data_IF_390498410885
#
_entry.id   IF_390498410885
#
_cell.length_a   1.000
_cell.length_b   1.000
_cell.length_c   1.000
_cell.angle_alpha   90.00
_cell.angle_beta   90.00
_cell.angle_gamma   90.00
#
_symmetry.space_group_name_H-M   'P 1'
#
loop_
_entity.id
_entity.type
_entity.pdbx_description
1 polymer ?
#
# COMPACT_ATOMS: atom_id res chain seq x y z
N UNK A 1 -56.24 6.62 47.06
CA UNK A 1 -54.89 6.28 47.35
C UNK A 1 -53.62 7.34 47.89
N UNK A 2 -53.70 7.89 48.96
CA UNK A 2 -53.28 7.37 50.00
C UNK A 2 -51.36 8.02 50.13
N UNK A 3 -51.31 8.71 50.48
CA UNK A 3 -51.13 9.27 52.18
C UNK A 3 -49.70 8.41 52.55
N UNK A 4 -48.72 9.67 52.48
CA UNK A 4 -47.91 9.50 53.97
C UNK A 4 -46.49 8.80 53.55
N UNK A 5 -45.59 8.43 54.89
CA UNK A 5 -44.97 10.19 55.48
C UNK A 5 -43.37 10.02 55.42
N UNK A 6 -42.25 10.13 56.42
CA UNK A 6 -42.05 11.74 57.13
C UNK A 6 -41.29 12.00 57.08
N UNK A 7 -41.31 13.68 57.92
CA UNK A 7 -40.45 13.55 58.60
C UNK A 7 -39.15 13.76 59.26
N UNK A 8 -38.47 13.85 59.50
CA UNK A 8 -38.31 15.44 60.51
C UNK A 8 -36.15 15.38 61.28
N UNK A 9 -35.03 15.92 60.86
CA UNK A 9 -35.16 16.94 62.14
C UNK A 9 -34.41 16.28 63.48
N UNK A 10 -33.71 16.82 63.31
CA UNK A 10 -32.44 18.32 64.08
C UNK A 10 -31.54 17.82 65.31
N UNK A 11 -30.27 18.77 64.91
CA UNK A 11 -29.15 18.91 66.20
C UNK A 11 -28.38 17.51 66.62
N UNK A 12 -27.17 17.56 66.92
CA UNK A 12 -26.62 19.42 67.39
C UNK A 12 -24.88 18.59 67.94
N UNK A 13 -23.67 18.96 67.38
CA UNK A 13 -22.86 20.39 67.63
C UNK A 13 -22.23 19.78 69.00
N UNK A 14 -20.50 20.57 69.70
CA UNK A 14 -20.42 20.92 70.00
C UNK A 14 -19.22 19.28 70.53
N UNK A 15 -17.61 19.33 70.76
CA UNK A 15 -16.72 19.70 71.41
C UNK A 15 -15.94 19.26 72.28
N UNK A 16 -14.90 18.79 72.91
CA UNK A 16 -13.68 18.90 72.46
C UNK A 16 -12.42 18.05 72.40
N UNK A 17 -11.36 18.19 72.58
CA UNK A 17 -9.98 18.18 73.49
C UNK A 17 -9.90 16.60 73.75
N UNK A 18 -9.03 15.50 73.59
CA UNK A 18 -7.93 15.59 74.47
C UNK A 18 -6.62 14.63 73.32
N UNK A 19 -5.60 14.64 73.70
CA UNK A 19 -3.72 13.95 73.42
C UNK A 19 -3.18 14.17 74.72
N UNK A 20 -2.66 13.09 74.90
CA UNK A 20 -1.00 12.68 74.15
C UNK A 20 -0.68 10.94 74.06
N UNK A 21 0.44 11.58 73.35
CA UNK A 21 2.04 10.21 73.39
C UNK A 21 1.61 9.17 72.66
N UNK A 22 3.20 9.05 71.47
CA UNK A 22 3.75 8.20 71.22
C UNK A 22 3.41 7.02 71.13
N UNK A 23 3.85 6.76 69.80
CA UNK A 23 4.03 5.59 69.15
C UNK A 23 5.57 5.50 67.97
N UNK A 24 6.95 5.83 67.96
CA UNK A 24 7.88 5.50 67.13
C UNK A 24 7.73 5.59 65.72
N UNK A 25 8.62 6.16 65.26
CA UNK A 25 9.39 6.30 64.18
C UNK A 25 9.42 5.35 62.91
N UNK A 26 9.09 5.10 61.75
CA UNK A 26 9.63 5.25 60.74
C UNK A 26 10.57 6.42 59.45
N UNK A 27 11.61 5.80 59.06
CA UNK A 27 12.80 6.85 58.40
C UNK A 27 12.07 7.08 57.09
N UNK A 28 12.71 8.12 56.55
CA UNK A 28 11.90 8.72 55.94
C UNK A 28 13.11 7.41 54.54
N UNK A 29 12.86 7.29 53.55
CA UNK A 29 13.07 7.32 52.30
C UNK A 29 13.36 7.72 51.01
N UNK A 30 14.24 8.64 50.96
CA UNK A 30 14.67 9.34 49.85
C UNK A 30 13.98 9.39 48.25
N UNK A 31 13.83 10.14 47.78
CA UNK A 31 13.14 9.61 46.45
C UNK A 31 13.99 8.86 45.46
N UNK A 32 13.14 8.42 44.97
CA UNK A 32 13.63 7.40 43.52
C UNK A 32 13.83 8.43 42.44
N UNK A 33 15.51 8.95 42.41
CA UNK A 33 15.83 9.89 41.38
C UNK A 33 15.84 9.22 39.65
N UNK A 34 14.69 9.64 39.24
CA UNK A 34 14.14 9.61 37.71
C UNK A 34 15.52 9.81 36.62
N UNK A 35 16.38 8.63 36.63
CA UNK A 35 17.71 8.50 35.90
C UNK A 35 17.47 9.48 34.44
N UNK A 36 18.42 10.21 34.20
CA UNK A 36 17.72 10.97 32.88
C UNK A 36 18.56 9.96 32.13
N UNK A 37 18.39 10.18 30.68
CA UNK A 37 19.13 9.26 29.26
C UNK A 37 20.55 9.78 29.22
N UNK A 38 20.71 11.54 29.62
CA UNK A 38 22.06 12.28 29.74
C UNK A 38 22.95 11.33 30.66
N UNK A 39 22.71 11.03 31.55
CA UNK A 39 23.36 10.00 32.77
C UNK A 39 24.24 8.76 32.04
N UNK A 40 23.95 8.45 30.84
CA UNK A 40 24.41 7.22 30.05
C UNK A 40 25.34 7.97 29.12
N UNK A 41 25.51 8.89 28.83
CA UNK A 41 26.13 9.28 27.58
C UNK A 41 27.36 10.20 28.35
N UNK A 42 27.41 10.59 29.47
CA UNK A 42 28.16 11.01 30.44
C UNK A 42 29.22 10.25 30.74
N UNK A 43 28.85 8.70 30.98
CA UNK A 43 29.42 7.60 31.49
C UNK A 43 30.29 6.60 29.88
N UNK A 44 30.29 7.35 28.92
CA UNK A 44 30.81 7.12 27.52
C UNK A 44 29.77 5.30 26.81
N UNK A 45 28.70 5.51 27.21
CA UNK A 45 27.78 4.61 26.96
C UNK A 45 27.73 3.13 27.94
N UNK A 46 28.34 3.42 29.16
CA UNK A 46 28.33 2.03 29.84
C UNK A 46 27.63 2.47 30.95
N UNK A 47 26.23 2.07 31.43
CA UNK A 47 25.02 2.37 32.10
C UNK A 47 25.99 1.52 33.39
N UNK A 48 26.05 1.87 34.81
CA UNK A 48 26.31 1.45 35.68
C UNK A 48 25.75 0.38 36.38
N UNK A 49 26.34 -0.78 36.44
CA UNK A 49 25.92 -1.95 37.11
C UNK A 49 25.51 -1.82 38.78
N UNK A 50 24.09 -1.26 38.66
CA UNK A 50 23.89 -0.84 39.90
C UNK A 50 23.91 -3.04 40.72
N UNK A 51 24.20 -3.08 41.98
CA UNK A 51 23.68 -4.09 42.89
C UNK A 51 22.65 -3.99 43.44
N UNK A 52 21.85 -5.33 43.46
CA UNK A 52 20.67 -5.23 44.43
C UNK A 52 20.49 -6.35 44.64
N UNK A 53 19.49 -6.71 46.08
CA UNK A 53 19.54 -7.67 47.01
C UNK A 53 18.84 -8.55 46.80
N UNK A 54 18.34 -9.52 47.91
CA UNK A 54 18.13 -10.47 47.39
C UNK A 54 16.71 -10.77 46.71
N UNK A 55 15.65 -9.97 46.37
CA UNK A 55 14.16 -9.79 46.09
C UNK A 55 14.23 -9.66 44.57
N UNK A 56 14.07 -10.55 43.79
CA UNK A 56 14.09 -10.71 41.97
C UNK A 56 12.92 -9.88 41.28
N UNK A 57 12.60 -8.57 41.30
CA UNK A 57 11.64 -8.36 40.10
C UNK A 57 12.75 -7.91 38.97
N UNK A 58 12.05 -8.66 37.98
CA UNK A 58 12.06 -9.09 36.49
C UNK A 58 12.21 -7.41 36.05
N UNK A 59 13.00 -6.77 36.05
CA UNK A 59 13.06 -5.17 34.90
C UNK A 59 14.01 -5.84 33.59
N UNK A 60 13.01 -5.89 32.91
CA UNK A 60 13.24 -6.60 31.25
C UNK A 60 15.01 -5.51 31.02
N UNK A 61 15.88 -6.24 30.73
CA UNK A 61 17.07 -5.74 30.17
C UNK A 61 17.05 -4.37 29.27
N UNK A 62 17.24 -3.60 28.62
CA UNK A 62 16.93 -2.60 28.04
C UNK A 62 18.47 -3.57 27.22
N UNK A 63 17.97 -3.56 25.86
CA UNK A 63 19.08 -4.45 24.70
C UNK A 63 20.32 -3.28 24.78
N UNK A 64 21.53 -3.54 24.58
CA UNK A 64 22.65 -2.73 24.89
C UNK A 64 22.43 -1.98 23.13
N UNK A 65 23.13 -0.85 22.73
CA UNK A 65 22.96 -0.22 22.06
C UNK A 65 23.56 -0.95 20.52
N UNK A 66 24.08 -1.37 21.34
CA UNK A 66 24.88 -2.45 19.75
C UNK A 66 23.98 -3.72 19.39
N UNK A 67 23.20 -3.92 20.36
CA UNK A 67 22.09 -5.27 20.11
C UNK A 67 20.78 -4.88 19.24
N UNK A 68 20.59 -3.37 19.43
CA UNK A 68 19.90 -2.48 19.16
C UNK A 68 20.08 -2.34 17.48
N UNK A 69 21.24 -2.06 17.46
CA UNK A 69 21.95 -1.55 15.90
C UNK A 69 21.83 -2.72 15.21
N UNK A 70 22.46 -3.93 15.72
CA UNK A 70 22.49 -5.28 15.24
C UNK A 70 20.78 -5.78 14.70
N UNK A 71 19.85 -5.71 15.40
CA UNK A 71 18.88 -5.86 15.33
C UNK A 71 17.93 -5.31 13.91
N UNK A 72 18.50 -3.48 14.27
CA UNK A 72 18.08 -2.69 12.91
C UNK A 72 18.65 -3.48 11.73
N UNK A 73 19.88 -3.36 11.80
CA UNK A 73 20.95 -4.51 10.59
C UNK A 73 20.98 -5.89 10.01
N UNK A 74 20.05 -6.60 10.62
CA UNK A 74 19.34 -7.82 10.24
C UNK A 74 18.65 -7.83 9.08
N UNK A 75 17.36 -6.48 9.37
CA UNK A 75 16.37 -6.29 7.71
C UNK A 75 17.43 -6.66 6.41
N UNK A 76 18.65 -6.24 6.97
CA UNK A 76 18.95 -6.02 5.10
C UNK A 76 20.18 -6.95 4.79
N UNK A 77 19.91 -8.23 5.50
CA UNK A 77 20.74 -9.51 5.24
C UNK A 77 20.11 -9.95 4.14
N UNK A 78 20.72 -10.87 3.55
CA UNK A 78 20.35 -12.30 2.45
C UNK A 78 19.10 -12.83 3.22
N UNK A 79 17.67 -12.82 2.44
CA UNK A 79 16.59 -13.42 2.72
C UNK A 79 15.70 -12.29 3.38
N UNK A 80 15.96 -11.68 3.98
CA UNK A 80 15.04 -10.71 4.98
C UNK A 80 14.47 -9.60 3.63
N UNK A 81 13.26 -8.90 4.52
CA UNK A 81 12.25 -8.28 3.79
C UNK A 81 12.90 -6.77 2.78
N UNK A 82 14.09 -6.80 3.73
CA UNK A 82 14.24 -5.39 3.06
C UNK A 82 16.15 -5.95 2.16
N UNK A 83 16.12 -7.06 2.39
CA UNK A 83 17.80 -7.56 1.41
C UNK A 83 18.39 -6.75 0.50
N UNK A 84 19.82 -6.07 0.94
CA UNK A 84 19.90 -5.11 -0.17
C UNK A 84 20.37 -5.56 -1.65
N UNK A 85 20.78 -6.80 -1.21
CA UNK A 85 21.44 -7.99 -2.52
C UNK A 85 19.94 -8.09 -3.25
N UNK A 86 18.53 -8.58 -2.34
CA UNK A 86 17.48 -9.17 -2.89
C UNK A 86 16.65 -7.80 -3.90
N UNK A 87 16.90 -6.86 -3.22
CA UNK A 87 16.41 -5.32 -3.82
C UNK A 87 17.22 -5.25 -5.13
N UNK A 88 18.36 -5.27 -5.20
CA UNK A 88 19.40 -4.95 -6.38
C UNK A 88 19.48 -6.25 -7.44
N UNK A 89 19.30 -7.15 -7.02
CA UNK A 89 19.14 -8.51 -8.35
C UNK A 89 17.70 -7.88 -8.76
N UNK A 90 16.98 -7.69 -7.87
CA UNK A 90 15.48 -7.32 -8.86
C UNK A 90 15.40 -6.17 -9.83
N UNK A 91 15.86 -4.76 -9.13
CA UNK A 91 16.44 -3.62 -10.14
C UNK A 91 17.22 -4.31 -11.41
N UNK A 92 18.35 -4.76 -10.88
CA UNK A 92 19.09 -5.26 -12.26
C UNK A 92 18.17 -6.10 -13.38
N UNK A 93 17.35 -7.22 -12.65
CA UNK A 93 16.26 -8.32 -13.53
C UNK A 93 15.45 -7.37 -14.50
N UNK A 94 15.36 -6.29 -13.56
CA UNK A 94 13.88 -5.37 -14.43
C UNK A 94 14.38 -4.80 -15.63
N UNK A 95 15.70 -3.80 -15.20
CA UNK A 95 16.28 -3.46 -16.23
C UNK A 95 16.72 -3.97 -17.42
N UNK A 96 16.99 -5.27 -17.51
CA UNK A 96 17.43 -6.23 -18.47
C UNK A 96 15.99 -6.09 -18.97
N UNK A 97 15.17 -7.15 -18.79
CA UNK A 97 13.71 -7.15 -19.05
C UNK A 97 12.99 -5.87 -20.06
N UNK A 98 12.94 -4.66 -19.15
CA UNK A 98 12.62 -3.42 -19.86
C UNK A 98 13.44 -3.22 -20.98
N UNK A 99 15.12 -3.40 -21.72
CA UNK A 99 15.94 -3.05 -22.22
C UNK A 99 15.75 -4.19 -23.36
N UNK A 100 15.09 -5.26 -22.85
CA UNK A 100 15.42 -6.55 -24.03
C UNK A 100 13.91 -6.42 -25.22
N UNK A 101 12.92 -6.03 -23.89
CA UNK A 101 11.31 -5.59 -24.01
C UNK A 101 10.93 -4.68 -25.11
N UNK A 102 11.78 -3.36 -24.72
CA UNK A 102 11.59 -2.03 -25.40
C UNK A 102 12.60 -2.34 -26.90
N UNK A 103 13.66 -2.75 -27.02
CA UNK A 103 14.25 -3.35 -28.15
C UNK A 103 13.91 -4.01 -29.14
N UNK A 104 13.18 -4.93 -28.65
CA UNK A 104 12.04 -5.92 -29.14
C UNK A 104 10.44 -5.40 -29.69
N UNK A 105 9.63 -4.46 -28.66
CA UNK A 105 8.76 -4.11 -29.17
C UNK A 105 9.00 -3.39 -30.66
N UNK A 106 10.16 -2.16 -30.48
CA UNK A 106 10.89 -1.24 -31.82
C UNK A 106 11.26 -1.45 -33.02
N UNK A 107 12.11 -3.09 -33.08
CA UNK A 107 11.88 -3.76 -33.91
C UNK A 107 11.16 -4.93 -34.62
N UNK A 108 10.55 -5.03 -34.02
CA UNK A 108 8.67 -5.66 -34.25
C UNK A 108 7.84 -4.81 -35.24
N UNK A 109 8.14 -3.35 -34.07
CA UNK A 109 7.12 -2.25 -35.03
C UNK A 109 7.43 -1.56 -36.09
N UNK A 110 8.80 -1.18 -36.15
CA UNK A 110 9.75 -0.58 -37.24
C UNK A 110 10.46 -1.25 -37.93
N UNK A 111 10.81 -2.48 -38.01
CA UNK A 111 11.76 -3.00 -38.88
C UNK A 111 10.97 -4.11 -39.43
N UNK A 112 9.51 -4.94 -38.91
CA UNK A 112 9.18 -5.88 -39.45
C UNK A 112 7.56 -5.99 -39.95
N UNK A 113 6.92 -4.76 -39.27
CA UNK A 113 5.63 -4.40 -39.02
C UNK A 113 4.57 -5.40 -38.55
N UNK A 114 5.46 -6.33 -37.62
CA UNK A 114 4.62 -7.26 -37.08
C UNK A 114 3.68 -7.07 -35.97
N UNK A 115 2.42 -7.20 -35.75
CA UNK A 115 1.53 -7.21 -34.35
C UNK A 115 1.99 -7.46 -33.45
N UNK A 116 2.79 -8.88 -33.39
CA UNK A 116 3.09 -8.89 -32.09
C UNK A 116 4.11 -8.38 -31.07
N UNK A 117 4.37 -6.94 -31.28
CA UNK A 117 5.15 -5.95 -30.90
C UNK A 117 4.56 -5.51 -29.77
N UNK A 118 3.58 -5.82 -29.53
CA UNK A 118 2.14 -5.74 -28.68
C UNK A 118 2.51 -6.30 -27.29
N UNK A 119 3.40 -7.74 -27.62
CA UNK A 119 3.22 -8.53 -26.41
C UNK A 119 4.92 -7.66 -25.52
N UNK A 120 6.31 -7.49 -26.19
CA UNK A 120 7.30 -6.53 -25.51
C UNK A 120 6.77 -5.12 -25.31
N UNK A 121 5.94 -4.70 -25.94
CA UNK A 121 5.09 -3.27 -25.29
C UNK A 121 4.09 -3.56 -23.82
N UNK A 122 3.45 -4.38 -23.67
CA UNK A 122 3.14 -4.94 -22.90
C UNK A 122 3.98 -5.48 -21.61
N UNK A 123 4.57 -6.26 -21.65
CA UNK A 123 5.96 -6.45 -20.93
C UNK A 123 7.03 -5.25 -20.18
N UNK A 124 7.45 -4.24 -20.95
CA UNK A 124 7.93 -3.28 -21.09
C UNK A 124 7.21 -2.09 -20.72
N UNK A 125 6.21 -2.10 -20.27
CA UNK A 125 5.04 -1.56 -19.39
C UNK A 125 4.93 -1.94 -17.95
N UNK A 126 4.99 -3.17 -17.77
CA UNK A 126 4.98 -3.73 -16.86
C UNK A 126 6.33 -3.83 -15.87
N UNK A 127 7.14 -4.04 -16.45
CA UNK A 127 8.70 -3.19 -15.99
C UNK A 127 8.93 -2.19 -15.51
N UNK A 128 8.51 -1.35 -16.27
CA UNK A 128 8.18 0.33 -15.59
C UNK A 128 7.46 0.41 -14.69
N UNK A 129 6.11 -0.52 -14.61
CA UNK A 129 5.22 -0.07 -13.43
C UNK A 129 6.12 -0.79 -11.76
N UNK A 130 6.55 -2.08 -12.23
CA UNK A 130 6.94 -2.92 -11.27
C UNK A 130 8.41 -2.18 -10.67
N UNK A 131 9.13 -1.15 -11.70
CA UNK A 131 9.90 -0.56 -11.24
C UNK A 131 9.47 0.66 -10.83
N UNK A 132 8.80 1.57 -11.22
CA UNK A 132 7.92 2.38 -10.57
C UNK A 132 7.22 2.52 -9.38
N UNK A 133 6.92 1.58 -8.84
CA UNK A 133 6.66 1.55 -7.67
C UNK A 133 7.13 1.32 -6.24
N UNK A 134 8.69 0.43 -6.66
CA UNK A 134 9.42 0.42 -6.10
C UNK A 134 10.67 1.41 -5.34
N UNK A 135 10.59 2.15 -6.92
CA UNK A 135 11.50 3.17 -6.76
C UNK A 135 10.84 4.27 -6.33
N UNK A 136 9.32 4.72 -6.31
CA UNK A 136 8.68 5.44 -5.25
C UNK A 136 8.54 5.66 -4.20
N UNK A 137 8.00 4.52 -3.86
CA UNK A 137 8.15 3.64 -2.72
C UNK A 137 9.56 4.27 -1.17
N UNK A 138 10.21 3.83 -2.29
CA UNK A 138 12.13 4.17 -1.74
C UNK A 138 12.80 5.21 -1.48
N UNK A 139 12.17 6.35 -2.53
CA UNK A 139 12.08 7.32 -2.43
C UNK A 139 11.59 8.33 -1.58
N UNK A 140 9.82 7.77 -1.74
CA UNK A 140 8.96 9.09 -0.58
C UNK A 140 8.66 8.40 0.90
N UNK A 141 8.61 7.05 0.64
CA UNK A 141 8.39 6.04 2.18
C UNK A 141 9.59 4.85 2.09
N UNK A 142 10.75 5.45 2.07
CA UNK A 142 11.84 4.73 2.38
C UNK A 142 11.98 3.87 3.83
N UNK A 143 11.09 3.80 4.73
CA UNK A 143 10.84 3.04 5.92
C UNK A 143 9.90 1.70 5.22
N UNK A 144 9.30 2.26 4.63
CA UNK A 144 8.05 0.81 4.28
C UNK A 144 8.54 0.05 3.33
N UNK A 145 9.79 0.75 2.03
CA UNK A 145 10.28 0.29 1.13
C UNK A 145 11.35 -1.44 1.38
N UNK A 146 10.95 -2.06 0.60
CA UNK A 146 11.07 -3.40 1.00
C UNK A 146 11.22 -4.28 -0.03
N UNK A 147 11.79 -5.69 -0.66
CA UNK A 147 11.04 -6.09 -1.54
C UNK A 147 9.94 -6.41 -1.97
N UNK A 148 8.97 -6.33 -1.29
CA UNK A 148 7.59 -6.84 -1.64
C UNK A 148 7.11 -5.39 -2.12
N UNK A 149 7.50 -4.43 -2.03
CA UNK A 149 7.36 -3.11 -3.00
C UNK A 149 7.32 -3.43 -4.27
N UNK A 150 7.93 -3.92 -4.83
CA UNK A 150 8.10 -4.07 -6.39
C UNK A 150 6.89 -4.73 -6.77
N UNK A 151 5.77 -5.21 -5.88
CA UNK A 151 4.50 -5.42 -5.93
C UNK A 151 4.52 -7.64 -7.01
N UNK A 152 5.47 -7.92 -6.99
CA UNK A 152 5.88 -9.18 -8.26
C UNK A 152 4.86 -10.02 -7.59
N UNK A 153 4.65 -10.30 -6.31
CA UNK A 153 3.87 -11.80 -5.16
C UNK A 153 3.08 -10.98 -4.61
N UNK A 154 3.13 -10.03 -4.61
CA UNK A 154 1.82 -9.11 -3.13
C UNK A 154 1.00 -8.60 -3.77
N UNK A 155 0.47 -9.16 -5.10
CA UNK A 155 -0.44 -8.81 -5.84
C UNK A 155 -1.26 -10.32 -5.85
N UNK A 156 -0.39 -11.18 -5.16
CA UNK A 156 -1.52 -13.05 -5.33
C UNK A 156 -1.47 -13.55 -6.81
N UNK A 157 -1.55 -14.74 -6.76
CA UNK A 157 -1.82 -15.92 -7.81
C UNK A 157 -2.80 -15.66 -8.99
N UNK A 158 -4.06 -14.28 -8.55
CA UNK A 158 -4.91 -14.21 -9.74
C UNK A 158 -4.44 -13.07 -10.35
N UNK A 159 -3.10 -12.34 -10.32
CA UNK A 159 -2.45 -11.13 -11.29
C UNK A 159 -1.77 -11.60 -11.71
N UNK A 160 -0.58 -13.06 -11.45
CA UNK A 160 0.04 -13.58 -12.52
C UNK A 160 -0.62 -14.48 -13.35
N UNK A 161 -2.06 -14.62 -13.33
CA UNK A 161 -3.47 -15.43 -13.80
C UNK A 161 -3.86 -14.79 -14.74
N UNK A 162 -4.03 -13.32 -14.51
CA UNK A 162 -4.30 -12.80 -15.36
C UNK A 162 -3.38 -12.05 -16.80
N UNK A 163 -2.12 -11.63 -16.24
CA UNK A 163 -1.34 -11.48 -17.41
C UNK A 163 -0.82 -12.20 -18.13
N UNK A 164 -0.58 -13.64 -17.50
CA UNK A 164 -0.63 -14.85 -18.22
C UNK A 164 -1.78 -15.15 -19.36
N UNK A 165 -3.27 -14.78 -18.98
CA UNK A 165 -4.35 -14.84 -19.79
C UNK A 165 -4.11 -13.72 -21.10
N UNK A 166 -3.21 -12.41 -20.51
CA UNK A 166 -3.53 -11.17 -21.42
C UNK A 166 -2.89 -11.77 -22.68
N UNK A 167 -1.29 -12.52 -22.21
CA UNK A 167 -0.55 -13.04 -23.15
C UNK A 167 -1.27 -14.43 -24.12
N UNK A 168 -2.00 -15.21 -23.41
CA UNK A 168 -2.37 -16.45 -24.09
C UNK A 168 -3.52 -15.93 -25.39
N UNK A 169 -4.51 -14.92 -24.69
CA UNK A 169 -5.60 -14.18 -25.02
C UNK A 169 -5.10 -13.86 -26.80
N UNK A 170 -4.15 -12.47 -26.16
CA UNK A 170 -3.00 -12.09 -28.22
C UNK A 170 -2.66 -13.25 -28.51
N UNK A 171 -1.86 -14.44 -28.19
CA UNK A 171 -1.41 -14.88 -29.05
C UNK A 171 -2.13 -16.13 -29.59
N UNK A 172 -3.01 -16.43 -29.15
CA UNK A 172 -4.00 -16.94 -29.94
C UNK A 172 -5.10 -16.56 -30.93
N UNK A 173 -5.14 -15.41 -30.54
CA UNK A 173 -5.91 -14.50 -31.67
C UNK A 173 -4.92 -14.32 -32.69
N UNK A 174 -3.98 -13.40 -32.40
CA UNK A 174 -3.01 -13.52 -33.77
C UNK A 174 -2.19 -14.39 -34.56
N UNK A 175 -2.17 -15.30 -34.05
CA UNK A 175 -1.31 -16.70 -34.37
C UNK A 175 -2.56 -17.53 -35.51
N UNK A 176 -3.57 -17.88 -34.70
CA UNK A 176 -4.51 -18.61 -35.15
C UNK A 176 -5.45 -18.08 -36.17
N UNK A 177 -5.87 -16.83 -35.77
CA UNK A 177 -6.70 -16.19 -36.54
C UNK A 177 -6.66 -14.99 -36.77
N UNK A 178 -5.64 -14.33 -37.71
CA UNK A 178 -4.93 -12.44 -38.07
C UNK A 178 -5.54 -12.21 -38.91
N UNK A 179 -6.85 -12.61 -39.53
CA UNK A 179 -7.58 -12.26 -40.06
C UNK A 179 -9.03 -11.82 -40.37
N UNK A 180 -9.43 -12.08 -39.05
CA UNK A 180 -10.52 -11.47 -38.20
C UNK A 180 -11.96 -12.13 -38.52
N UNK A 181 -11.48 -13.61 -38.41
CA UNK A 181 -12.18 -14.54 -39.19
C UNK A 181 -13.15 -15.24 -38.16
N UNK A 182 -14.48 -14.96 -37.88
CA UNK A 182 -15.80 -15.41 -37.19
C UNK A 182 -15.58 -16.66 -37.15
N UNK A 183 -15.15 -17.38 -36.04
CA UNK A 183 -15.50 -18.99 -35.81
C UNK A 183 -16.43 -19.20 -34.64
N UNK A 184 -16.98 -20.53 -34.94
CA UNK A 184 -18.04 -20.91 -33.73
C UNK A 184 -17.61 -22.05 -33.09
N UNK A 185 -17.25 -21.83 -32.07
CA UNK A 185 -17.11 -23.18 -30.46
C UNK A 185 -18.09 -23.56 -30.22
N UNK A 186 -18.92 -24.78 -30.24
CA UNK A 186 -20.38 -24.86 -29.38
C UNK A 186 -21.47 -24.59 -30.20
N UNK A 187 -21.64 -23.63 -31.68
CA UNK A 187 -22.35 -23.23 -32.09
C UNK A 187 -21.93 -21.36 -31.57
N UNK A 188 -21.32 -21.04 -30.50
CA UNK A 188 -21.65 -19.63 -30.11
C UNK A 188 -20.74 -18.90 -31.13
N UNK A 189 -20.53 -17.50 -31.57
CA UNK A 189 -19.93 -17.20 -32.73
C UNK A 189 -18.88 -16.37 -31.53
N UNK A 190 -17.56 -16.89 -31.59
CA UNK A 190 -16.60 -15.97 -30.97
C UNK A 190 -16.20 -14.56 -31.33
N UNK A 191 -16.45 -13.26 -31.05
CA UNK A 191 -15.51 -12.42 -31.61
C UNK A 191 -14.34 -12.48 -31.48
N UNK A 192 -13.25 -12.50 -32.46
CA UNK A 192 -11.55 -12.70 -32.53
C UNK A 192 -11.06 -11.34 -32.60
N UNK A 193 -11.03 -11.27 -31.12
CA UNK A 193 -9.91 -9.72 -30.06
C UNK A 193 -10.50 -8.33 -31.32
N UNK A 194 -10.16 -7.38 -31.46
CA UNK A 194 -10.52 -5.70 -31.93
C UNK A 194 -10.61 -6.09 -33.18
N UNK A 195 -10.21 -7.10 -34.10
CA UNK A 195 -10.44 -7.34 -35.51
C UNK A 195 -11.54 -7.02 -36.39
N UNK A 196 -12.93 -7.33 -35.38
CA UNK A 196 -14.40 -7.01 -35.76
C UNK A 196 -14.37 -5.48 -35.76
N UNK A 197 -13.78 -4.05 -35.58
CA UNK A 197 -13.96 -3.11 -35.97
C UNK A 197 -12.67 -2.90 -37.09
N UNK A 198 -13.54 -1.70 -37.63
CA UNK A 198 -12.20 -0.71 -38.73
C UNK A 198 -11.26 -0.48 -38.44
N UNK A 199 -9.93 -0.40 -39.19
CA UNK A 199 -8.57 -0.24 -38.78
C UNK A 199 -8.15 1.13 -38.06
N UNK A 200 -9.41 2.17 -38.28
CA UNK A 200 -9.38 3.60 -38.09
C UNK A 200 -9.38 3.40 -36.33
N UNK A 201 -10.92 2.41 -35.80
CA UNK A 201 -11.84 2.10 -35.36
C UNK A 201 -10.42 1.49 -33.88
N UNK A 202 -9.31 0.15 -34.37
CA UNK A 202 -8.35 0.20 -33.67
C UNK A 202 -7.31 0.53 -33.60
N UNK A 203 -7.17 1.84 -34.27
CA UNK A 203 -6.18 2.71 -34.00
C UNK A 203 -6.53 3.92 -32.90
N UNK A 204 -7.98 3.95 -32.45
CA UNK A 204 -8.66 4.94 -31.88
C UNK A 204 -8.47 4.22 -30.56
N UNK A 205 -8.37 3.36 -30.89
CA UNK A 205 -8.36 1.85 -29.17
C UNK A 205 -6.96 2.01 -29.06
N UNK A 206 -5.88 1.61 -29.97
CA UNK A 206 -4.99 2.14 -29.50
C UNK A 206 -4.24 2.96 -28.85
N UNK A 207 -4.43 3.94 -29.71
CA UNK A 207 -4.38 5.54 -28.73
C UNK A 207 -4.59 6.00 -27.43
N UNK A 208 -5.90 5.74 -27.16
CA UNK A 208 -6.44 5.63 -26.06
C UNK A 208 -6.01 5.12 -24.98
N UNK A 209 -5.70 3.55 -25.10
CA UNK A 209 -5.01 2.62 -24.63
C UNK A 209 -4.04 3.01 -24.12
N UNK A 210 -3.03 3.62 -25.12
CA UNK A 210 -1.54 4.62 -25.17
C UNK A 210 -1.75 5.64 -23.67
N UNK A 211 -2.84 6.52 -23.79
CA UNK A 211 -2.56 7.68 -23.33
C UNK A 211 -3.49 6.74 -21.41
N UNK A 212 -4.18 5.90 -21.74
CA UNK A 212 -4.78 5.56 -20.16
C UNK A 212 -3.45 5.04 -19.65
N UNK A 213 -2.85 4.32 -20.21
CA UNK A 213 -1.34 3.92 -19.70
C UNK A 213 -0.31 5.02 -19.13
N UNK A 214 -0.06 5.74 -19.33
CA UNK A 214 0.42 6.84 -19.48
C UNK A 214 0.13 7.90 -18.10
N UNK A 215 -1.33 8.06 -18.02
CA UNK A 215 -1.66 8.84 -17.39
C UNK A 215 -2.49 7.94 -16.19
N UNK A 216 -2.57 6.96 -16.30
CA UNK A 216 -2.77 5.59 -15.20
C UNK A 216 -1.37 5.77 -14.34
N UNK A 217 -0.57 5.59 -15.09
CA UNK A 217 0.80 5.79 -13.96
C UNK A 217 1.48 6.84 -13.73
N UNK A 218 1.19 8.13 -14.36
CA UNK A 218 1.22 9.13 -14.04
C UNK A 218 0.47 9.53 -12.39
N UNK A 219 -0.63 9.26 -12.54
CA UNK A 219 -1.48 9.83 -11.65
C UNK A 219 -1.39 8.95 -10.09
N UNK A 220 -0.99 7.37 -11.02
CA UNK A 220 -0.23 6.29 -9.45
C UNK A 220 0.89 7.02 -9.08
N UNK A 221 1.57 7.18 -9.24
CA UNK A 221 3.07 7.89 -9.28
C UNK A 221 3.11 8.57 -8.41
N UNK A 222 2.10 9.57 -8.94
CA UNK A 222 2.42 11.22 -8.16
C UNK A 222 1.34 10.93 -6.69
N UNK A 223 0.50 10.12 -6.83
CA UNK A 223 -0.43 9.49 -5.93
C UNK A 223 0.41 8.99 -4.71
N UNK A 224 1.15 8.38 -4.94
CA UNK A 224 2.43 7.71 -4.09
C UNK A 224 2.94 8.71 -3.56
N UNK A 225 3.80 9.47 -4.25
CA UNK A 225 4.74 10.72 -4.15
C UNK A 225 3.53 11.84 -3.08
N UNK A 226 2.58 12.13 -3.40
CA UNK A 226 1.69 13.20 -2.69
C UNK A 226 1.22 12.48 -1.09
N UNK A 227 1.55 11.19 -0.94
CA UNK A 227 0.45 10.75 0.38
C UNK A 227 2.11 10.51 1.35
N UNK A 228 3.22 9.99 0.21
CA UNK A 228 4.44 9.48 0.91
C UNK A 228 4.37 8.72 2.38
N UNK A 229 4.49 9.07 3.38
CA UNK A 229 4.63 8.45 4.85
C UNK A 229 3.09 7.95 5.02
N UNK A 230 1.88 8.06 4.10
CA UNK A 230 0.69 7.87 4.74
C UNK A 230 0.17 7.06 3.65
N UNK A 231 1.00 6.50 2.38
CA UNK A 231 1.11 5.73 1.46
C UNK A 231 1.46 4.53 1.71
N UNK A 232 0.01 2.99 1.40
CA UNK A 232 1.26 1.93 1.98
C UNK A 232 0.62 0.97 1.14
N UNK A 233 1.19 0.14 0.56
CA UNK A 233 0.73 -0.94 -0.47
C UNK A 233 -0.53 -2.01 0.50
N UNK A 234 -0.46 -2.09 1.88
CA UNK A 234 -1.74 -3.04 2.04
C UNK A 234 -2.56 -2.15 2.96
N UNK A 235 -3.51 -2.37 3.20
CA UNK A 235 -4.31 -1.40 3.94
C UNK A 235 -3.79 -1.39 5.77
N UNK A 236 -3.61 -0.41 5.98
CA UNK A 236 -2.94 -0.04 7.28
C UNK A 236 -4.27 -0.21 8.37
N UNK A 237 -4.10 -1.04 9.62
CA UNK A 237 -5.05 -1.63 10.45
C UNK A 237 -5.35 -1.14 11.78
N UNK A 238 -3.85 -0.24 11.74
CA UNK A 238 -3.61 0.55 12.78
C UNK A 238 -2.99 2.19 12.57
N UNK A 239 -3.11 3.22 13.02
CA UNK A 239 -2.92 4.60 12.75
C UNK A 239 -1.36 4.63 13.07
N UNK A 240 -0.47 4.61 12.29
CA UNK A 240 1.15 4.92 12.53
C UNK A 240 0.68 6.35 13.53
N UNK A 241 1.89 7.01 13.82
CA UNK A 241 2.06 8.36 14.21
C UNK A 241 2.07 9.45 12.94
N UNK A 242 2.82 8.81 11.53
CA UNK A 242 3.20 9.45 10.65
C UNK A 242 1.97 9.71 9.73
N UNK A 243 0.92 8.86 10.43
CA UNK A 243 -0.63 8.51 9.36
C UNK A 243 -1.39 9.60 9.48
N UNK A 244 -0.96 10.81 8.33
CA UNK A 244 -2.21 12.36 7.92
C UNK A 244 -2.99 11.86 7.06
N UNK A 245 -3.79 12.61 7.13
CA UNK A 245 -5.41 12.76 5.98
C UNK A 245 -4.73 13.80 5.29
N UNK A 246 -4.01 13.20 4.24
CA UNK A 246 -3.58 14.17 2.76
C UNK A 246 -4.85 14.40 1.65
N UNK A 247 -5.08 15.48 1.51
CA UNK A 247 -6.54 16.04 0.91
C UNK A 247 -6.07 16.68 -0.09
N UNK A 248 -4.61 17.10 -0.40
CA UNK A 248 -3.91 18.39 -1.56
C UNK A 248 -3.48 17.61 -2.64
N UNK A 249 -3.54 18.20 -3.91
CA UNK A 249 -2.70 17.88 -5.24
C UNK A 249 -3.83 16.74 -5.45
N UNK A 250 -3.77 15.70 -6.10
CA UNK A 250 -4.60 14.53 -6.82
C UNK A 250 -5.50 14.37 -5.96
N UNK A 251 -5.30 14.34 -4.26
CA UNK A 251 -6.12 13.85 -3.14
C UNK A 251 -7.17 15.01 -3.22
N UNK A 252 -7.18 16.24 -3.74
CA UNK A 252 -8.15 17.30 -3.39
C UNK A 252 -9.69 16.78 -4.63
N UNK A 253 -9.53 15.71 -5.38
CA UNK A 253 -10.23 15.45 -6.72
C UNK A 253 -10.84 14.06 -6.45
N UNK A 254 -9.45 13.62 -6.17
CA UNK A 254 -9.42 12.01 -5.80
C UNK A 254 -9.08 11.51 -4.63
N UNK A 255 -9.75 10.75 -3.69
CA UNK A 255 -10.02 9.78 -2.54
C UNK A 255 -9.12 8.72 -2.88
N UNK A 256 -9.23 8.48 -3.68
CA UNK A 256 -8.10 7.23 -4.15
C UNK A 256 -7.23 7.34 -5.31
N UNK A 257 -6.55 8.12 -5.45
CA UNK A 257 -6.07 8.38 -6.98
C UNK A 257 -4.80 7.22 -7.26
N UNK A 258 -4.49 6.55 -6.55
CA UNK A 258 -3.22 5.61 -6.73
C UNK A 258 -4.31 4.15 -7.28
N UNK A 259 -5.75 4.32 -7.09
CA UNK A 259 -6.68 2.86 -7.43
C UNK A 259 -6.95 3.19 -8.42
N UNK A 260 -7.38 4.72 -8.27
CA UNK A 260 -7.88 5.45 -10.36
C UNK A 260 -6.98 5.05 -11.19
N UNK A 261 -5.36 5.51 -10.72
CA UNK A 261 -4.55 5.52 -11.63
C UNK A 261 -4.11 3.70 -12.25
N UNK A 262 -3.97 2.94 -11.02
CA UNK A 262 -4.05 1.02 -11.49
C UNK A 262 -5.06 1.03 -12.00
N UNK A 263 -6.34 0.99 -12.24
CA UNK A 263 -7.36 0.53 -12.50
C UNK A 263 -7.91 0.96 -14.18
N UNK A 264 -7.53 2.17 -14.47
CA UNK A 264 -7.12 2.58 -15.68
C UNK A 264 -5.91 2.27 -16.83
N UNK A 265 -4.54 2.23 -16.32
CA UNK A 265 -3.50 1.89 -16.22
C UNK A 265 -3.80 0.07 -17.00
N UNK A 266 -4.29 -0.86 -15.96
CA UNK A 266 -4.69 -1.94 -16.28
C UNK A 266 -5.73 -1.89 -17.62
N UNK A 267 -6.67 -1.28 -17.64
CA UNK A 267 -7.61 -1.18 -18.84
C UNK A 267 -6.71 -0.68 -20.12
N UNK A 268 -6.11 0.52 -20.04
CA UNK A 268 -5.19 0.56 -21.17
C UNK A 268 -4.31 -0.49 -21.52
N UNK A 269 -3.86 -1.43 -20.84
CA UNK A 269 -3.14 -2.08 -21.21
C UNK A 269 -3.52 -3.16 -21.75
N UNK A 270 -4.80 -4.11 -22.08
CA UNK A 270 -5.48 -4.76 -22.54
C UNK A 270 -6.23 -3.80 -24.17
N UNK A 271 -6.23 -2.83 -24.16
CA UNK A 271 -6.54 -2.05 -25.36
C UNK A 271 -5.44 -1.58 -26.17
N UNK A 272 -4.18 -1.92 -25.83
CA UNK A 272 -2.83 -2.29 -26.41
C UNK A 272 -2.62 -3.35 -26.63
N UNK A 273 -2.82 -4.53 -26.22
CA UNK A 273 -2.52 -5.48 -26.66
C UNK A 273 -3.57 -5.69 -27.67
N UNK A 274 -5.02 -5.28 -27.70
CA UNK A 274 -6.00 -5.22 -28.70
C UNK A 274 -7.06 -6.64 -27.90
N UNK A 275 -6.98 -7.22 -27.02
CA UNK A 275 -7.21 -8.17 -25.91
C UNK A 275 -9.36 -7.93 -25.67
N UNK A 276 -10.03 -8.86 -26.16
CA UNK A 276 -11.53 -8.39 -25.66
C UNK A 276 -11.76 -8.97 -24.57
N UNK A 277 -11.66 -10.61 -24.53
CA UNK A 277 -12.11 -10.97 -23.39
C UNK A 277 -11.21 -10.70 -21.73
N UNK A 278 -9.90 -9.99 -22.04
CA UNK A 278 -9.59 -10.09 -20.93
C UNK A 278 -9.38 -8.12 -20.73
N UNK A 279 -9.79 -8.13 -21.68
CA UNK A 279 -10.35 -6.46 -21.31
C UNK A 279 -11.57 -6.40 -20.49
N UNK A 280 -12.74 -6.73 -21.01
CA UNK A 280 -13.74 -6.85 -19.50
C UNK A 280 -13.21 -8.10 -18.67
N UNK A 281 -12.44 -9.07 -18.84
CA UNK A 281 -12.34 -9.59 -17.22
C UNK A 281 -11.60 -8.82 -16.17
N UNK A 282 -10.23 -7.80 -16.79
CA UNK A 282 -9.63 -7.02 -16.32
C UNK A 282 -10.47 -6.05 -15.84
N UNK A 283 -11.10 -5.40 -16.19
CA UNK A 283 -12.51 -4.62 -15.76
C UNK A 283 -13.51 -4.96 -14.51
N UNK A 284 -13.90 -6.16 -14.76
CA UNK A 284 -14.47 -7.19 -13.65
C UNK A 284 -13.89 -7.49 -12.51
N UNK A 285 -12.26 -7.41 -12.67
CA UNK A 285 -11.89 -8.17 -11.01
C UNK A 285 -11.28 -6.77 -10.67
N UNK A 286 -10.63 -5.86 -11.44
CA UNK A 286 -10.18 -4.90 -10.96
C UNK A 286 -11.14 -3.83 -10.21
N UNK A 287 -12.41 -3.65 -10.79
CA UNK A 287 -13.59 -3.21 -10.33
C UNK A 287 -14.12 -3.69 -8.67
N UNK A 288 -14.16 -4.83 -8.99
CA UNK A 288 -14.48 -5.85 -7.44
C UNK A 288 -13.49 -5.92 -6.85
N UNK A 289 -12.24 -5.42 -6.84
CA UNK A 289 -11.18 -5.51 -6.30
C UNK A 289 -10.67 -4.59 -5.55
N UNK A 290 -10.87 -3.37 -5.92
CA UNK A 290 -11.31 -1.92 -5.55
C UNK A 290 -12.74 -1.70 -4.55
N UNK A 291 -13.46 -1.69 -5.66
CA UNK A 291 -14.89 -2.14 -4.52
C UNK A 291 -15.14 -1.95 -2.88
N UNK A 292 -14.43 -3.56 -3.11
CA UNK A 292 -14.07 -4.32 -1.89
C UNK A 292 -13.29 -3.63 -1.04
N UNK A 293 -12.28 -3.17 -1.72
CA UNK A 293 -11.18 -2.90 -0.92
C UNK A 293 -11.05 -1.31 -0.27
N UNK A 294 -11.16 -0.45 -1.24
CA UNK A 294 -11.81 0.90 -0.78
C UNK A 294 -12.96 0.97 0.31
N UNK A 295 -13.94 0.04 0.13
CA UNK A 295 -15.15 0.03 1.32
C UNK A 295 -14.58 -0.49 2.35
N UNK A 296 -13.33 -1.02 3.06
CA UNK A 296 -12.72 -1.36 3.93
C UNK A 296 -11.58 -0.85 4.48
N UNK A 297 -11.20 0.21 3.45
CA UNK A 297 -10.01 1.10 3.70
C UNK A 297 -10.90 2.12 3.88
N UNK A 298 -12.00 2.80 3.78
CA UNK A 298 -12.83 4.02 4.25
C UNK A 298 -13.36 3.82 5.54
N UNK A 299 -13.93 2.44 5.86
CA UNK A 299 -14.17 2.18 7.02
C UNK A 299 -13.28 2.02 8.48
N UNK A 300 -11.73 1.96 7.73
CA UNK A 300 -10.67 2.28 8.55
C UNK A 300 -10.52 3.78 8.83
N UNK A 301 -10.71 4.60 7.69
CA UNK A 301 -10.12 6.24 7.43
C UNK A 301 -11.13 6.75 8.70
N UNK A 302 -12.08 6.61 8.48
CA UNK A 302 -13.18 7.14 9.37
C UNK A 302 -13.00 6.68 11.03
N UNK A 303 -12.19 5.54 10.90
CA UNK A 303 -12.17 5.03 12.64
C UNK A 303 -10.80 6.02 12.81
N UNK A 304 -9.83 6.27 12.07
CA UNK A 304 -8.84 7.61 12.19
C UNK A 304 -8.26 7.91 11.89
N UNK A 305 -9.30 8.96 11.30
CA UNK A 305 -9.66 10.56 11.36
C UNK A 305 -11.46 10.96 11.61
N UNK A 306 -11.87 10.33 11.79
CA UNK A 306 -13.45 10.80 12.64
C UNK A 306 -14.39 11.53 11.57
N UNK A 307 -14.93 12.95 11.68
CA UNK A 307 -15.47 13.62 11.04
C UNK A 307 -14.55 14.20 9.44
N UNK A 308 -13.15 14.37 10.03
CA UNK A 308 -12.91 15.27 8.93
C UNK A 308 -12.79 14.32 7.79
N UNK A 309 -12.74 13.14 7.82
CA UNK A 309 -12.65 11.90 6.69
C UNK A 309 -14.22 11.59 5.79
N UNK A 310 -15.23 12.25 6.81
CA UNK A 310 -16.43 12.38 6.38
C UNK A 310 -16.70 13.54 5.07
N UNK A 311 -16.20 14.69 6.07
CA UNK A 311 -16.44 15.72 5.08
C UNK A 311 -15.37 15.72 4.08
N UNK A 312 -14.72 15.33 4.27
CA UNK A 312 -13.24 15.51 2.33
C UNK A 312 -14.16 14.35 1.92
N UNK A 313 -14.97 13.37 2.23
CA UNK A 313 -15.68 12.17 1.67
C UNK A 313 -16.65 12.86 0.57
N UNK A 314 -17.22 13.85 0.99
CA UNK A 314 -18.26 14.65 0.33
C UNK A 314 -17.50 15.12 -1.06
N UNK A 315 -16.60 15.87 -1.09
CA UNK A 315 -15.81 16.68 -2.09
C UNK A 315 -15.16 16.10 -2.91
N UNK A 316 -14.80 14.57 -2.46
CA UNK A 316 -13.95 14.13 -3.61
C UNK A 316 -14.63 12.79 -3.90
N UNK A 317 -14.12 11.90 -5.02
CA UNK A 317 -14.66 11.09 -6.30
C UNK A 317 -13.65 9.71 -6.00
N UNK A 318 -14.06 8.52 -6.11
CA UNK A 318 -13.17 7.64 -6.44
C UNK A 318 -12.42 7.40 -8.20
N UNK A 319 -13.26 8.10 -9.19
CA UNK A 319 -13.14 8.05 -10.17
C UNK A 319 -12.97 7.02 -10.59
N UNK A 320 -13.61 5.85 -10.32
CA UNK A 320 -13.99 3.97 -10.81
C UNK A 320 -15.12 4.12 -11.50
N UNK A 321 -15.79 4.07 -12.32
CA UNK A 321 -17.16 3.96 -12.37
C UNK A 321 -18.35 3.15 -11.33
N UNK A 322 -19.13 3.86 -10.79
CA UNK A 322 -20.16 3.19 -9.82
C UNK A 322 -19.16 2.93 -8.18
N UNK A 323 -18.53 3.60 -7.88
CA UNK A 323 -17.91 3.67 -6.44
C UNK A 323 -17.30 5.26 -5.76
#
# INVERSE_FOLDING_TARGET
MSTDDTTNVIRGSASAHSSPEQLKSTASTPGATRRRPWDVIQNGGVAPRARVGPNREQFAEIPSIDEAITQFEKQFFPGQPKSLSGIALRSFLVGIVLTISMFATFYLFFVTNSIFWRIPFFISSLAIFHFLEFWTTARYNTPEASISSFLFSGNGSAYNIAHSAAVTEFLITNTFFPNGSSYRIFGLQYPPSISLFSSRTQNIILVFGLILIIVGQTIRSVAMVQAGRSFNHIVQFTRSRSHTLVTTGLYAWLRHPSYFGFFWWGLGTQMVLGNFYCFWGYTLVLWMFFNRRIKGEEALLIKFFGDEYVQYRQVSWVGIPFI
#
